data_IF_074307830657
#
_entry.id   IF_074307830657
#
_cell.length_a   1.000
_cell.length_b   1.000
_cell.length_c   1.000
_cell.angle_alpha   90.00
_cell.angle_beta   90.00
_cell.angle_gamma   90.00
#
_symmetry.space_group_name_H-M   'P 1'
#
loop_
_entity.id
_entity.type
_entity.pdbx_description
1 polymer ?
#
# COMPACT_ATOMS: atom_id res chain seq x y z
N UNK A 1 -0.25 -2.45 12.03
CA UNK A 1 -0.03 -3.75 11.35
C UNK A 1 1.45 -3.89 10.56
N UNK A 2 1.27 -3.24 9.89
CA UNK A 2 2.31 -2.61 8.70
C UNK A 2 3.78 -2.39 9.49
N UNK A 3 3.87 -1.75 10.21
CA UNK A 3 5.04 -1.32 11.21
C UNK A 3 5.46 -2.48 12.24
N UNK A 4 4.71 -3.10 12.90
CA UNK A 4 5.35 -4.47 13.73
C UNK A 4 5.63 -5.42 12.67
N UNK A 5 5.18 -5.66 11.45
CA UNK A 5 5.45 -6.69 10.52
C UNK A 5 7.01 -6.19 9.92
N UNK A 6 7.40 -5.24 9.44
CA UNK A 6 8.31 -4.86 9.59
C UNK A 6 9.55 -4.77 10.46
N UNK A 7 9.02 -4.49 11.85
CA UNK A 7 9.92 -5.07 13.40
C UNK A 7 10.64 -6.26 13.04
N UNK A 8 9.38 -7.17 13.00
CA UNK A 8 9.15 -8.69 12.52
C UNK A 8 10.06 -9.32 11.49
N UNK A 9 10.13 -8.42 10.38
CA UNK A 9 11.31 -8.59 9.48
C UNK A 9 12.30 -8.27 9.89
N UNK A 10 13.01 -7.44 10.06
CA UNK A 10 14.23 -6.89 10.71
C UNK A 10 14.68 -8.32 11.69
N UNK A 11 13.72 -8.44 12.94
CA UNK A 11 14.28 -9.51 13.55
C UNK A 11 14.42 -10.61 13.23
N UNK A 12 13.75 -10.77 12.29
CA UNK A 12 13.84 -12.47 11.85
C UNK A 12 14.81 -12.83 11.09
N UNK A 13 15.20 -11.57 10.24
CA UNK A 13 16.16 -11.64 9.49
C UNK A 13 17.80 -11.71 10.02
N UNK A 14 18.11 -11.13 11.08
CA UNK A 14 18.83 -10.87 12.20
C UNK A 14 19.02 -12.16 12.77
N UNK A 15 18.12 -12.98 13.23
CA UNK A 15 18.13 -14.13 14.01
C UNK A 15 18.48 -15.49 12.51
N UNK A 16 18.17 -14.94 11.58
CA UNK A 16 18.52 -15.74 10.64
C UNK A 16 19.26 -16.09 9.79
N UNK A 17 20.05 -14.83 9.94
CA UNK A 17 21.46 -14.18 9.77
C UNK A 17 22.61 -15.60 10.06
N UNK A 18 23.40 -16.16 8.82
CA UNK A 18 24.36 -17.31 9.23
C UNK A 18 25.53 -17.17 9.86
N UNK A 19 25.93 -17.19 11.10
CA UNK A 19 26.89 -17.38 11.71
C UNK A 19 27.80 -18.31 11.15
N UNK A 20 27.79 -19.28 11.09
CA UNK A 20 28.56 -20.63 11.04
C UNK A 20 28.36 -21.49 9.43
N UNK A 21 27.33 -20.84 8.78
CA UNK A 21 27.09 -21.09 7.59
C UNK A 21 27.06 -20.93 6.28
N UNK A 22 27.14 -21.17 4.97
CA UNK A 22 27.32 -20.19 4.08
C UNK A 22 26.28 -19.43 3.92
N UNK A 23 25.40 -18.44 3.01
CA UNK A 23 24.44 -18.04 2.87
C UNK A 23 23.69 -19.18 2.03
N UNK A 24 24.08 -19.41 0.57
CA UNK A 24 23.67 -20.11 0.18
C UNK A 24 22.64 -21.59 0.96
N UNK A 25 23.61 -22.30 1.61
CA UNK A 25 23.07 -23.20 2.67
C UNK A 25 21.90 -23.21 3.27
N UNK A 26 21.71 -21.97 4.09
CA UNK A 26 20.88 -21.04 5.05
C UNK A 26 19.19 -20.85 4.42
N UNK A 27 19.71 -20.93 2.76
CA UNK A 27 18.40 -20.53 2.42
C UNK A 27 17.90 -21.52 1.82
N UNK A 28 18.26 -22.50 1.98
CA UNK A 28 17.75 -24.51 1.04
C UNK A 28 17.27 -25.20 2.69
N UNK A 29 16.07 -25.34 2.49
CA UNK A 29 15.33 -26.44 4.37
C UNK A 29 15.69 -27.55 4.11
N UNK A 30 16.05 -27.81 5.35
CA UNK A 30 16.23 -29.50 5.90
C UNK A 30 15.24 -30.09 5.75
N UNK A 31 14.70 -31.02 4.30
CA UNK A 31 13.52 -31.24 4.21
C UNK A 31 13.66 -32.60 5.24
N UNK A 32 14.77 -32.98 5.95
CA UNK A 32 14.78 -34.47 6.61
C UNK A 32 14.23 -34.00 7.90
N UNK A 33 14.66 -32.59 8.26
CA UNK A 33 14.18 -32.59 10.02
C UNK A 33 12.40 -33.16 10.23
N UNK A 34 12.42 -33.33 11.09
CA UNK A 34 10.90 -34.08 11.42
C UNK A 34 10.55 -33.29 12.76
N UNK A 35 9.27 -33.49 13.19
CA UNK A 35 8.66 -32.59 14.33
C UNK A 35 8.54 -31.24 14.49
N UNK A 36 9.00 -30.42 15.38
CA UNK A 36 9.51 -28.97 15.95
C UNK A 36 10.36 -28.66 14.56
N UNK A 37 11.90 -29.04 14.51
CA UNK A 37 12.75 -29.05 13.45
C UNK A 37 12.38 -28.76 12.28
N UNK A 38 11.47 -29.46 11.28
CA UNK A 38 10.89 -29.31 10.25
C UNK A 38 10.06 -27.67 10.40
N UNK A 39 9.39 -27.71 11.26
CA UNK A 39 8.71 -25.96 11.08
C UNK A 39 9.34 -24.73 11.38
N UNK A 40 10.71 -25.31 11.55
CA UNK A 40 11.54 -24.11 12.29
C UNK A 40 12.05 -23.84 11.03
N UNK A 41 12.91 -25.44 10.17
CA UNK A 41 13.35 -24.79 8.89
C UNK A 41 12.61 -24.35 8.14
N UNK A 42 11.20 -25.01 7.62
CA UNK A 42 10.17 -24.41 6.73
C UNK A 42 10.70 -23.16 7.33
N UNK A 43 9.79 -22.20 8.55
CA UNK A 43 9.62 -21.01 8.83
C UNK A 43 11.04 -19.96 8.86
N UNK A 44 12.11 -20.58 9.24
CA UNK A 44 13.35 -19.57 8.55
C UNK A 44 13.60 -19.37 7.71
N UNK A 45 13.54 -20.80 6.51
CA UNK A 45 13.93 -20.44 4.75
C UNK A 45 12.88 -19.81 4.47
N UNK A 46 11.36 -20.36 4.62
CA UNK A 46 10.68 -18.84 3.69
C UNK A 46 10.19 -17.97 4.05
N UNK A 47 10.60 -17.84 5.60
CA UNK A 47 11.24 -16.76 5.95
C UNK A 47 11.72 -15.33 5.40
N UNK A 48 13.23 -16.26 4.75
CA UNK A 48 14.15 -15.66 4.47
C UNK A 48 14.14 -15.12 2.92
N UNK A 49 13.26 -16.15 2.13
CA UNK A 49 12.73 -15.70 1.03
C UNK A 49 11.79 -14.55 0.35
N UNK A 50 10.97 -14.95 1.69
CA UNK A 50 9.41 -13.84 1.44
C UNK A 50 10.02 -12.61 1.66
N UNK A 51 10.86 -12.29 3.00
CA UNK A 51 11.01 -11.22 3.19
C UNK A 51 11.37 -10.12 2.41
N UNK A 52 12.43 -9.94 1.47
CA UNK A 52 12.79 -8.56 0.36
C UNK A 52 11.09 -8.12 -0.07
N UNK A 53 10.48 -9.38 -0.66
CA UNK A 53 9.00 -8.88 -1.39
C UNK A 53 7.79 -8.47 -0.29
N UNK A 54 7.52 -9.22 1.23
CA UNK A 54 7.46 -8.29 2.45
C UNK A 54 7.58 -7.05 2.25
N UNK A 55 9.11 -6.75 2.62
CA UNK A 55 9.53 -5.36 2.46
C UNK A 55 8.69 -4.09 1.91
N UNK A 56 8.88 -4.84 0.67
CA UNK A 56 8.57 -3.87 -0.46
C UNK A 56 6.68 -3.59 -0.82
N UNK A 57 6.09 -4.98 -0.37
CA UNK A 57 4.16 -4.29 -0.22
C UNK A 57 4.38 -4.29 1.69
N UNK A 58 4.91 -4.20 2.30
CA UNK A 58 5.08 -3.20 3.51
C UNK A 58 4.96 -1.84 3.76
N UNK A 59 6.24 -1.38 2.73
CA UNK A 59 6.41 0.14 2.11
C UNK A 59 5.46 0.49 1.56
N UNK A 60 4.89 0.07 0.62
CA UNK A 60 4.11 0.64 -0.44
C UNK A 60 2.73 0.65 0.20
N UNK A 61 2.14 -0.06 1.48
CA UNK A 61 1.02 -0.17 1.86
C UNK A 61 1.08 0.87 3.03
N UNK A 62 2.56 0.97 3.95
CA UNK A 62 2.77 2.19 4.47
C UNK A 62 2.68 3.73 3.91
N UNK A 63 2.81 3.74 1.94
CA UNK A 63 2.52 5.07 1.51
C UNK A 63 1.06 5.14 1.42
N UNK A 64 0.00 4.76 2.05
CA UNK A 64 -1.17 4.64 2.31
C UNK A 64 -2.01 5.40 3.69
N UNK A 65 -0.83 4.96 4.84
CA UNK A 65 -1.27 4.68 5.81
C UNK A 65 -1.09 5.81 6.68
N UNK A 66 -1.84 6.82 7.18
CA UNK A 66 -1.75 7.43 7.95
C UNK A 66 -0.56 8.91 8.14
N UNK A 67 0.18 9.04 9.32
CA UNK A 67 1.26 9.71 8.78
C UNK A 67 2.43 9.66 8.10
N UNK A 68 2.85 8.42 7.47
CA UNK A 68 3.47 8.21 6.55
C UNK A 68 3.67 8.19 5.20
N UNK A 69 2.04 8.09 4.96
CA UNK A 69 1.80 8.51 3.58
C UNK A 69 1.31 9.88 3.46
N UNK A 70 0.48 10.44 4.48
CA UNK A 70 0.61 12.16 4.66
C UNK A 70 1.34 12.97 4.38
N UNK A 71 2.70 12.84 5.38
CA UNK A 71 3.81 13.63 5.60
C UNK A 71 4.80 13.38 4.91
N UNK A 72 5.20 11.85 4.30
CA UNK A 72 6.67 11.58 3.65
C UNK A 72 6.00 11.12 1.98
N UNK A 73 4.94 10.93 1.84
CA UNK A 73 5.12 10.27 0.55
C UNK A 73 3.80 11.03 -0.36
N UNK A 74 2.76 11.47 0.12
CA UNK A 74 1.91 12.61 -0.68
C UNK A 74 2.78 13.51 -1.05
N UNK A 75 3.99 14.46 -0.73
CA UNK A 75 4.14 15.70 -0.99
C UNK A 75 5.38 15.54 -2.13
N UNK A 76 5.52 14.05 -2.57
CA UNK A 76 5.94 13.76 -3.84
C UNK A 76 5.03 13.31 -4.84
N UNK A 77 3.51 14.05 -4.90
CA UNK A 77 2.63 13.80 -5.54
C UNK A 77 2.66 15.07 -6.19
N UNK A 78 3.43 15.40 -7.19
CA UNK A 78 3.24 16.46 -8.57
C UNK A 78 3.14 16.26 -9.79
N UNK A 79 2.55 16.99 -10.59
CA UNK A 79 2.74 16.69 -11.58
C UNK A 79 3.22 18.02 -12.20
N UNK A 80 3.52 18.14 -13.43
CA UNK A 80 4.39 19.01 -14.01
C UNK A 80 3.49 20.32 -14.53
N UNK A 81 3.84 21.63 -13.93
CA UNK A 81 2.47 22.52 -14.50
C UNK A 81 2.70 23.29 -16.26
N UNK A 82 3.44 22.95 -16.89
CA UNK A 82 3.94 23.20 -17.74
C UNK A 82 2.52 22.62 -19.11
N UNK A 83 1.78 21.56 -18.33
CA UNK A 83 0.40 20.77 -19.59
C UNK A 83 -0.33 22.06 -19.34
N UNK A 84 -0.16 22.93 -18.19
CA UNK A 84 -1.53 23.77 -17.79
C UNK A 84 -1.04 25.97 -18.71
N UNK A 85 0.18 25.98 -18.99
CA UNK A 85 0.27 26.92 -19.68
C UNK A 85 -0.65 28.05 -20.17
N UNK A 86 -1.21 27.98 -20.61
CA UNK A 86 -2.58 28.74 -21.32
C UNK A 86 -3.26 28.36 -20.48
N UNK A 87 -4.10 27.52 -19.64
CA UNK A 87 -5.50 27.08 -19.24
C UNK A 87 -5.42 27.79 -17.99
N UNK A 88 -6.52 28.80 -17.87
CA UNK A 88 -6.83 29.00 -16.69
C UNK A 88 -7.55 28.20 -15.52
N UNK A 89 -6.82 28.07 -14.51
CA UNK A 89 -6.85 27.19 -13.16
C UNK A 89 -8.20 27.54 -12.49
N UNK A 90 -8.96 26.47 -11.83
CA UNK A 90 -9.92 26.59 -10.78
C UNK A 90 -9.27 26.25 -9.05
N UNK A 91 -9.90 26.85 -8.49
CA UNK A 91 -9.49 26.42 -6.52
C UNK A 91 -9.66 25.38 -6.48
N UNK A 92 -10.41 24.18 -7.38
CA UNK A 92 -10.12 22.67 -6.97
C UNK A 92 -9.32 21.58 -7.83
N UNK A 93 -8.73 20.86 -6.72
CA UNK A 93 -8.03 20.03 -7.15
C UNK A 93 -8.32 18.69 -7.61
N UNK A 94 -7.64 17.82 -8.28
CA UNK A 94 -8.19 16.72 -9.12
C UNK A 94 -8.71 15.50 -8.11
N UNK A 95 -8.05 15.83 -6.69
CA UNK A 95 -8.82 15.34 -5.52
C UNK A 95 -10.26 15.28 -5.71
N UNK A 96 -10.90 16.73 -5.84
CA UNK A 96 -12.83 16.68 -5.49
C UNK A 96 -13.57 15.92 -6.20
N UNK A 97 -12.48 15.03 -7.44
CA UNK A 97 -13.07 14.25 -8.39
C UNK A 97 -13.04 12.61 -7.51
N UNK A 98 -12.73 12.30 -6.54
CA UNK A 98 -12.21 11.17 -5.82
C UNK A 98 -13.91 11.02 -4.91
N UNK A 99 -14.29 9.70 -4.81
CA UNK A 99 -15.76 9.88 -4.19
C UNK A 99 -15.54 9.08 -2.87
N UNK A 100 -15.77 9.20 -1.88
CA UNK A 100 -15.50 8.65 -0.47
C UNK A 100 -14.34 7.89 -0.08
N UNK A 101 -14.27 6.02 -0.33
CA UNK A 101 -13.23 5.32 0.09
C UNK A 101 -12.17 5.49 -1.69
N UNK A 102 -13.26 5.85 -2.68
CA UNK A 102 -13.00 5.44 -4.24
C UNK A 102 -12.07 6.64 -4.69
N UNK A 103 -10.58 6.30 -4.70
CA UNK A 103 -9.81 7.21 -5.76
C UNK A 103 -9.87 7.02 -6.76
N UNK A 104 -10.77 7.80 -7.62
CA UNK A 104 -10.77 7.91 -9.02
C UNK A 104 -9.60 8.56 -9.96
N UNK A 105 -8.77 9.30 -8.91
CA UNK A 105 -7.61 9.83 -9.69
C UNK A 105 -6.66 9.90 -9.54
N UNK A 106 -5.67 9.28 -10.14
CA UNK A 106 -4.30 8.72 -9.72
C UNK A 106 -3.02 9.73 -8.97
N UNK A 107 -2.66 9.41 -8.23
CA UNK A 107 -1.81 9.73 -7.01
C UNK A 107 -1.27 10.93 -8.15
N UNK A 108 -0.78 10.67 -8.71
CA UNK A 108 0.38 12.00 -9.45
C UNK A 108 -0.84 12.68 -9.60
N UNK A 109 -2.21 13.04 -10.14
CA UNK A 109 -2.63 14.43 -9.87
C UNK A 109 -3.73 14.48 -9.17
N UNK A 110 -3.43 14.12 -7.61
CA UNK A 110 -4.39 14.39 -6.69
C UNK A 110 -4.41 15.85 -6.41
N UNK A 111 -3.29 16.64 -6.23
CA UNK A 111 -2.35 17.80 -5.85
C UNK A 111 -3.00 19.21 -6.91
N UNK A 112 -2.87 18.27 -7.91
CA UNK A 112 -2.80 19.50 -9.15
C UNK A 112 -4.46 20.10 -9.35
N UNK A 113 -4.13 21.17 -9.70
CA UNK A 113 -5.01 22.07 -9.63
C UNK A 113 -5.97 21.74 -11.18
N UNK A 114 -6.91 21.56 -11.27
CA UNK A 114 -8.07 21.10 -12.03
C UNK A 114 -8.18 22.42 -12.98
N UNK A 115 -8.71 22.46 -14.80
CA UNK A 115 -9.01 23.57 -15.09
C UNK A 115 -9.75 24.62 -15.21
N UNK A 116 -10.15 25.22 -15.53
CA UNK A 116 -11.22 26.25 -15.75
C UNK A 116 -12.02 26.63 -16.95
N UNK A 117 -13.07 26.07 -16.65
CA UNK A 117 -14.09 26.36 -18.26
C UNK A 117 -14.31 27.69 -18.19
N UNK A 118 -14.84 28.46 -19.29
CA UNK A 118 -15.35 30.13 -19.94
C UNK A 118 -14.37 30.49 -20.58
N UNK A 119 -12.58 30.06 -20.45
CA UNK A 119 -11.84 30.99 -21.73
C UNK A 119 -11.84 30.29 -23.17
N UNK A 120 -11.12 30.98 -23.80
CA UNK A 120 -11.42 30.92 -25.25
C UNK A 120 -9.50 29.54 -24.95
N UNK A 121 -9.19 29.43 -24.31
CA UNK A 121 -8.56 28.36 -24.49
C UNK A 121 -8.65 26.73 -24.77
N UNK A 122 -7.42 26.36 -25.02
CA UNK A 122 -7.70 24.86 -25.64
C UNK A 122 -7.84 24.62 -26.95
N UNK A 123 -8.36 23.68 -27.58
CA UNK A 123 -8.78 23.11 -29.31
C UNK A 123 -9.77 22.93 -29.04
N UNK A 124 -10.68 23.49 -30.12
CA UNK A 124 -12.35 22.98 -30.33
C UNK A 124 -11.95 21.17 -30.66
N UNK A 125 -12.98 20.52 -29.96
CA UNK A 125 -13.43 19.14 -29.89
C UNK A 125 -14.51 18.67 -30.23
N UNK A 126 -15.16 19.27 -28.85
CA UNK A 126 -16.77 18.75 -28.89
C UNK A 126 -17.84 19.64 -29.47
N UNK A 127 -18.54 19.48 -30.65
CA UNK A 127 -19.17 20.42 -30.90
C UNK A 127 -20.72 20.70 -29.82
N UNK A 128 -20.95 22.27 -30.36
CA UNK A 128 -22.34 22.66 -29.91
C UNK A 128 -23.43 21.45 -29.73
N UNK A 129 -24.81 21.76 -29.02
CA UNK A 129 -24.53 22.17 -27.71
C UNK A 129 -23.42 21.13 -26.67
N UNK A 130 -22.68 21.45 -25.93
CA UNK A 130 -21.73 20.90 -25.01
C UNK A 130 -22.49 20.60 -23.56
N UNK A 131 -23.34 19.29 -23.99
CA UNK A 131 -24.14 17.96 -23.22
C UNK A 131 -22.93 16.74 -22.89
N UNK A 132 -24.08 16.19 -21.91
CA UNK A 132 -23.15 14.93 -21.25
C UNK A 132 -23.17 13.86 -22.68
N UNK A 133 -24.24 13.67 -23.76
CA UNK A 133 -24.26 13.28 -24.91
C UNK A 133 -23.49 13.26 -25.64
N UNK A 134 -22.84 14.69 -26.00
CA UNK A 134 -21.96 14.88 -27.14
C UNK A 134 -20.27 14.82 -26.45
N UNK A 135 -20.55 14.84 -25.13
CA UNK A 135 -18.99 15.19 -24.33
C UNK A 135 -18.94 13.25 -24.88
N UNK A 136 -19.88 12.44 -24.21
CA UNK A 136 -19.67 10.93 -24.29
C UNK A 136 -19.83 10.43 -26.03
N UNK A 137 -20.35 10.98 -26.66
CA UNK A 137 -19.96 10.34 -28.29
C UNK A 137 -18.37 11.04 -28.62
N UNK A 138 -18.15 11.88 -27.88
CA UNK A 138 -16.77 12.72 -28.68
C UNK A 138 -16.20 11.63 -27.54
N UNK A 139 -15.84 10.81 -26.40
CA UNK A 139 -15.51 10.10 -25.56
C UNK A 139 -15.13 8.96 -26.38
N UNK A 140 -16.02 7.94 -26.80
CA UNK A 140 -15.78 7.01 -28.33
C UNK A 140 -15.23 7.04 -28.85
N UNK A 141 -15.13 8.51 -29.80
CA UNK A 141 -14.90 8.49 -30.94
C UNK A 141 -12.82 8.69 -31.11
N UNK A 142 -12.64 9.28 -29.27
CA UNK A 142 -11.34 9.40 -29.21
C UNK A 142 -10.95 8.52 -28.37
N UNK A 143 -10.99 7.17 -28.14
CA UNK A 143 -10.28 6.22 -27.79
C UNK A 143 -10.62 6.05 -26.24
N UNK A 144 -11.66 6.49 -25.86
CA UNK A 144 -12.14 5.89 -24.61
C UNK A 144 -13.38 4.78 -24.94
N UNK A 145 -12.91 3.86 -25.42
CA UNK A 145 -13.54 2.52 -25.05
C UNK A 145 -13.44 1.35 -23.87
N UNK A 146 -14.77 1.04 -23.64
CA UNK A 146 -14.66 0.44 -23.08
C UNK A 146 -15.29 1.15 -21.54
N UNK A 147 -14.90 0.72 -20.68
CA UNK A 147 -15.64 1.62 -19.17
C UNK A 147 -14.42 3.04 -19.12
N UNK A 148 -15.42 4.06 -19.52
CA UNK A 148 -14.80 5.36 -18.81
C UNK A 148 -15.56 6.27 -17.87
N UNK A 149 -15.27 6.66 -16.62
CA UNK A 149 -16.13 7.62 -16.47
C UNK A 149 -15.68 9.27 -16.79
N UNK A 150 -17.10 9.75 -16.46
CA UNK A 150 -17.41 10.93 -17.09
C UNK A 150 -18.02 11.90 -16.01
N UNK A 151 -16.88 12.69 -14.99
CA UNK A 151 -17.57 13.60 -14.30
C UNK A 151 -18.44 14.83 -15.25
N UNK A 152 -19.49 15.31 -14.37
CA UNK A 152 -20.34 16.20 -15.03
C UNK A 152 -19.71 17.89 -14.35
N UNK A 153 -19.29 18.73 -14.82
CA UNK A 153 -19.52 19.95 -13.89
C UNK A 153 -20.34 20.54 -12.82
N UNK A 154 -19.74 20.48 -11.55
CA UNK A 154 -20.68 20.97 -10.63
C UNK A 154 -20.54 22.49 -10.29
N UNK A 155 -19.89 23.33 -11.02
CA UNK A 155 -19.83 24.53 -10.87
C UNK A 155 -19.69 25.59 -12.31
N UNK A 156 -19.88 26.77 -12.27
CA UNK A 156 -19.73 27.67 -13.10
C UNK A 156 -18.81 27.67 -13.83
N UNK A 157 -17.62 27.46 -13.47
CA UNK A 157 -16.14 27.12 -13.40
C UNK A 157 -15.35 25.86 -13.88
N UNK A 158 -16.92 25.05 -13.54
CA UNK A 158 -16.27 23.14 -13.39
C UNK A 158 -16.08 23.12 -14.82
N UNK A 159 -15.49 21.81 -15.19
CA UNK A 159 -15.30 21.28 -16.74
C UNK A 159 -15.54 19.74 -16.71
N UNK A 160 -16.37 19.24 -17.76
CA UNK A 160 -16.23 18.01 -18.17
C UNK A 160 -15.04 17.00 -17.61
N UNK A 161 -14.89 15.93 -17.19
CA UNK A 161 -13.68 15.36 -17.23
C UNK A 161 -13.87 13.81 -17.65
N UNK A 162 -13.65 13.47 -18.77
CA UNK A 162 -13.01 11.84 -18.84
C UNK A 162 -12.16 11.35 -18.99
N UNK A 163 -12.19 10.00 -18.11
CA UNK A 163 -10.92 9.53 -17.71
C UNK A 163 -11.31 8.13 -18.00
N UNK A 164 -9.97 7.47 -18.13
CA UNK A 164 -9.66 6.19 -18.79
C UNK A 164 -8.78 6.11 -17.45
N UNK A 165 -8.88 5.33 -16.29
CA UNK A 165 -8.13 5.07 -15.46
C UNK A 165 -7.27 3.47 -15.65
N UNK A 166 -6.35 3.40 -15.79
CA UNK A 166 -5.69 1.92 -15.30
C UNK A 166 -5.91 1.07 -14.27
N UNK A 167 -6.71 1.39 -13.43
CA UNK A 167 -7.33 0.44 -11.94
C UNK A 167 -8.11 0.55 -12.45
N UNK A 168 -8.89 0.94 -13.18
CA UNK A 168 -10.30 0.10 -13.60
C UNK A 168 -10.92 -1.26 -13.88
N UNK A 169 -11.47 -2.13 -13.79
CA UNK A 169 -11.58 -3.39 -14.05
C UNK A 169 -10.84 -4.17 -15.15
N UNK A 170 -11.33 -3.27 -16.39
CA UNK A 170 -10.88 -3.65 -17.97
C UNK A 170 -9.00 -2.70 -18.14
N UNK A 171 -8.77 -2.26 -17.30
CA UNK A 171 -7.40 -1.82 -17.77
C UNK A 171 -6.64 -1.49 -16.41
N UNK A 172 -5.54 -2.86 -15.88
CA UNK A 172 -5.40 -3.22 -14.62
C UNK A 172 -3.93 -2.19 -15.45
N UNK A 173 -3.39 -1.78 -16.93
CA UNK A 173 -2.34 -1.09 -16.75
C UNK A 173 -2.41 0.29 -17.17
N UNK A 174 -1.28 0.97 -15.79
CA UNK A 174 -1.73 2.31 -15.55
C UNK A 174 -0.98 3.28 -17.00
N UNK A 175 -0.33 2.03 -17.84
CA UNK A 175 -0.10 2.91 -18.90
C UNK A 175 -1.04 3.74 -19.97
N UNK A 176 -2.20 3.10 -20.07
CA UNK A 176 -3.73 3.46 -20.18
C UNK A 176 -4.42 4.75 -19.77
N UNK A 177 -3.84 5.09 -18.95
CA UNK A 177 -4.50 6.30 -17.64
C UNK A 177 -4.52 7.21 -18.73
N UNK A 178 -5.43 7.96 -18.95
CA UNK A 178 -5.45 9.32 -19.72
C UNK A 178 -6.79 9.97 -19.07
N UNK A 179 -6.54 11.21 -18.82
CA UNK A 179 -7.68 12.36 -18.20
C UNK A 179 -7.96 13.64 -19.15
N UNK A 180 -8.82 13.86 -19.94
CA UNK A 180 -9.12 14.98 -20.65
C UNK A 180 -10.36 15.58 -19.71
N UNK A 181 -9.91 17.21 -19.87
CA UNK A 181 -10.45 18.10 -19.34
C UNK A 181 -11.41 18.93 -20.45
N UNK A 182 -12.95 18.82 -20.69
CA UNK A 182 -13.54 19.80 -21.72
C UNK A 182 -14.14 20.76 -21.18
N UNK A 183 -14.14 22.15 -21.90
CA UNK A 183 -14.86 23.07 -21.23
C UNK A 183 -16.56 22.99 -21.27
N UNK A 184 -16.84 23.08 -20.41
CA UNK A 184 -18.37 23.07 -20.70
C UNK A 184 -19.17 23.67 -21.28
N UNK A 185 -18.32 25.25 -22.00
CA UNK A 185 -19.43 25.91 -22.65
C UNK A 185 -18.92 26.09 -24.02
N UNK A 186 -17.38 26.11 -24.35
CA UNK A 186 -16.39 26.42 -25.86
C UNK A 186 -16.96 25.02 -26.50
N UNK A 187 -16.54 23.80 -25.70
CA UNK A 187 -16.10 22.31 -25.36
C UNK A 187 -14.78 21.98 -26.45
N UNK A 188 -13.78 23.17 -25.88
CA UNK A 188 -12.36 22.85 -26.01
C UNK A 188 -12.00 22.15 -25.10
N UNK A 189 -10.83 21.10 -25.54
CA UNK A 189 -10.05 20.37 -24.92
C UNK A 189 -9.01 21.24 -24.06
N UNK A 190 -9.52 20.99 -22.84
CA UNK A 190 -8.33 22.09 -21.93
C UNK A 190 -7.11 21.68 -22.09
N UNK A 191 -7.56 20.29 -21.01
CA UNK A 191 -6.00 19.31 -21.29
C UNK A 191 -6.09 18.17 -21.30
N UNK A 192 -5.13 17.67 -22.08
CA UNK A 192 -5.16 16.02 -22.42
C UNK A 192 -4.36 15.18 -21.50
N UNK A 193 -4.06 14.96 -20.37
CA UNK A 193 -3.16 14.07 -19.46
C UNK A 193 -3.07 12.55 -19.55
N UNK A 194 -1.64 12.07 -20.13
CA UNK A 194 -1.75 10.64 -20.20
C UNK A 194 -0.60 10.23 -19.15
N UNK A 195 -0.46 9.15 -18.91
CA UNK A 195 0.74 8.35 -18.02
C UNK A 195 2.12 8.68 -18.13
N UNK A 196 2.20 9.07 -19.46
CA UNK A 196 3.63 9.60 -20.54
C UNK A 196 3.32 11.01 -19.75
N UNK A 197 2.67 11.77 -19.14
CA UNK A 197 2.96 13.30 -18.60
C UNK A 197 3.23 12.68 -17.30
N UNK A 198 3.12 11.88 -16.51
CA UNK A 198 3.17 11.86 -14.76
C UNK A 198 5.16 11.99 -14.44
N UNK A 199 5.21 12.51 -13.71
CA UNK A 199 6.42 12.37 -13.39
C UNK A 199 7.25 11.18 -12.68
N UNK A 200 8.53 10.70 -12.91
CA UNK A 200 9.12 9.42 -12.34
C UNK A 200 8.30 9.16 -11.09
N UNK A 201 8.08 9.80 -10.10
CA UNK A 201 7.55 9.69 -9.09
C UNK A 201 5.80 8.94 -9.30
N UNK A 202 5.34 9.89 -10.17
CA UNK A 202 3.99 9.27 -10.43
C UNK A 202 3.60 8.18 -11.03
N UNK A 203 4.34 7.86 -11.61
CA UNK A 203 5.11 6.35 -12.73
C UNK A 203 5.16 5.32 -11.73
N UNK A 204 6.12 5.67 -10.85
CA UNK A 204 6.47 4.40 -9.71
C UNK A 204 5.27 4.19 -8.99
N UNK A 205 4.37 5.14 -8.55
CA UNK A 205 3.68 5.09 -8.37
C UNK A 205 2.10 4.53 -8.33
N UNK A 206 1.77 4.74 -9.93
CA UNK A 206 0.90 3.71 -10.58
C UNK A 206 0.92 2.74 -11.09
N UNK A 207 2.43 2.20 -11.33
CA UNK A 207 2.82 0.59 -11.08
C UNK A 207 2.97 -0.13 -10.11
N UNK A 208 3.23 0.87 -8.94
CA UNK A 208 3.60 0.08 -7.57
C UNK A 208 1.72 0.02 -6.99
N UNK A 209 0.83 0.42 -6.87
CA UNK A 209 -0.49 0.27 -6.69
C UNK A 209 -1.20 -0.48 -6.96
N UNK A 210 -1.13 -0.56 -8.77
CA UNK A 210 -1.16 -1.91 -9.62
C UNK A 210 -0.70 -3.23 -9.74
N UNK A 211 1.03 -3.24 -9.15
CA UNK A 211 1.52 -4.88 -8.74
C UNK A 211 0.94 -4.71 -7.56
N UNK A 212 1.21 -3.89 -6.43
CA UNK A 212 0.62 -4.45 -5.21
C UNK A 212 -0.99 -5.48 -4.78
N UNK A 213 -1.55 -4.64 -5.42
CA UNK A 213 -3.02 -4.61 -5.75
C UNK A 213 -3.44 -6.01 -6.63
N UNK A 214 -2.23 -6.64 -7.62
CA UNK A 214 -2.06 -7.80 -8.06
C UNK A 214 -3.04 -7.59 -9.48
N UNK A 215 -3.13 -6.31 -10.04
CA UNK A 215 -4.03 -6.14 -11.23
C UNK A 215 -2.72 -5.83 -12.48
N UNK A 216 -1.60 -6.26 -12.29
CA UNK A 216 -0.70 -5.98 -13.73
C UNK A 216 -0.81 -6.84 -14.46
N UNK A 217 -1.97 -7.81 -14.30
CA UNK A 217 -1.79 -8.58 -15.35
C UNK A 217 -2.31 -10.47 -14.48
N UNK A 218 -2.74 -11.16 -15.29
CA UNK A 218 -2.42 -12.47 -14.59
C UNK A 218 -1.75 -13.47 -13.71
N UNK A 219 -0.33 -12.82 -14.48
CA UNK A 219 0.83 -12.97 -13.80
C UNK A 219 1.37 -12.87 -12.15
N UNK A 220 0.96 -11.27 -12.25
CA UNK A 220 1.09 -10.56 -10.84
C UNK A 220 -0.26 -11.22 -10.08
N UNK A 221 -1.36 -11.27 -10.87
CA UNK A 221 -2.27 -12.13 -9.48
C UNK A 221 -1.75 -13.10 -9.28
N UNK A 222 -1.40 -14.08 -9.97
CA UNK A 222 -1.08 -15.10 -9.59
C UNK A 222 0.05 -15.57 -8.40
N UNK A 223 1.25 -14.61 -9.03
CA UNK A 223 2.06 -14.30 -8.13
C UNK A 223 2.14 -13.80 -6.94
N UNK A 224 1.40 -12.77 -7.02
CA UNK A 224 0.56 -11.95 -5.32
C UNK A 224 -0.38 -13.49 -4.29
N UNK A 225 -1.28 -14.36 -5.24
CA UNK A 225 -1.87 -14.98 -4.26
C UNK A 225 -0.53 -16.53 -3.98
N UNK A 226 0.09 -16.56 -4.92
CA UNK A 226 1.11 -17.68 -4.20
C UNK A 226 1.90 -16.86 -2.72
N UNK A 227 2.38 -16.00 -3.09
CA UNK A 227 3.22 -15.07 -2.13
C UNK A 227 2.18 -14.83 -1.23
N UNK A 228 1.03 -14.42 -1.21
CA UNK A 228 0.09 -14.11 0.34
C UNK A 228 -0.16 -15.68 0.44
N UNK A 229 -0.41 -16.67 -0.01
CA UNK A 229 0.34 -17.80 0.73
C UNK A 229 1.08 -18.18 1.16
N UNK A 230 2.45 -18.06 0.99
CA UNK A 230 3.48 -18.18 1.57
C UNK A 230 3.40 -17.40 2.76
N UNK A 231 2.92 -16.56 3.32
CA UNK A 231 2.78 -15.46 4.81
C UNK A 231 2.05 -15.78 5.09
N UNK A 232 0.45 -16.41 4.87
CA UNK A 232 -0.04 -17.22 5.87
C UNK A 232 0.60 -18.68 6.50
N UNK A 233 1.42 -19.38 5.33
CA UNK A 233 2.12 -20.34 5.70
C UNK A 233 2.91 -19.98 6.53
N UNK A 234 3.32 -18.84 6.87
CA UNK A 234 4.27 -18.17 8.10
C UNK A 234 3.72 -18.23 9.24
N UNK A 235 2.45 -17.73 9.32
CA UNK A 235 1.74 -17.52 10.37
C UNK A 235 1.51 -19.05 11.06
N UNK A 236 0.93 -20.10 10.33
CA UNK A 236 0.62 -21.57 10.61
C UNK A 236 1.70 -21.55 10.90
N UNK A 237 3.28 -21.68 10.08
CA UNK A 237 4.26 -22.28 10.96
C UNK A 237 4.69 -21.96 12.12
N UNK A 238 4.41 -20.47 12.63
CA UNK A 238 4.92 -19.37 13.38
C UNK A 238 4.32 -20.32 14.81
N UNK A 239 2.38 -20.87 14.74
CA UNK A 239 1.91 -20.65 15.63
C UNK A 239 2.08 -22.56 15.97
N UNK A 240 2.60 -23.01 14.93
CA UNK A 240 2.55 -24.55 14.78
C UNK A 240 4.02 -25.04 16.19
N UNK A 241 4.85 -24.12 15.78
CA UNK A 241 6.42 -23.82 16.45
C UNK A 241 5.89 -23.83 17.79
N UNK A 242 5.12 -22.15 18.09
CA UNK A 242 4.42 -21.99 19.69
C UNK A 242 4.17 -23.51 20.58
N UNK A 243 3.20 -23.44 19.83
CA UNK A 243 1.83 -24.91 19.90
C UNK A 243 3.24 -26.10 20.75
N UNK A 244 3.84 -26.57 19.86
CA UNK A 244 4.84 -27.24 20.19
C UNK A 244 5.95 -27.27 21.17
N UNK A 245 6.30 -25.60 21.80
CA UNK A 245 7.02 -25.46 23.10
C UNK A 245 6.22 -24.94 24.10
N UNK A 246 5.20 -25.55 24.18
CA UNK A 246 4.07 -25.26 25.35
C UNK A 246 4.68 -26.80 26.46
N UNK A 247 5.09 -26.59 27.42
CA UNK A 247 4.85 -27.03 28.80
C UNK A 247 4.03 -28.56 28.27
N UNK A 248 4.52 -29.88 28.30
CA UNK A 248 3.33 -30.74 28.59
C UNK A 248 2.38 -30.74 29.48
N UNK A 249 1.36 -31.07 29.71
CA UNK A 249 0.17 -30.51 30.20
C UNK A 249 -0.36 -29.46 30.80
N UNK A 250 -0.27 -27.99 30.01
CA UNK A 250 -0.77 -26.82 30.72
C UNK A 250 -1.80 -27.29 29.31
N UNK A 251 -2.70 -27.25 29.49
CA UNK A 251 -4.10 -26.99 28.87
C UNK A 251 -4.47 -25.60 28.31
N UNK A 252 -3.13 -24.42 28.69
CA UNK A 252 -3.08 -22.58 29.07
C UNK A 252 -2.42 -22.17 27.89
N UNK A 253 -2.98 -20.80 27.72
CA UNK A 253 -2.07 -20.53 27.07
C UNK A 253 -0.72 -19.41 27.53
N UNK A 254 0.47 -19.97 28.10
CA UNK A 254 1.78 -20.04 28.93
C UNK A 254 2.68 -19.81 27.60
N UNK A 255 3.51 -19.14 28.35
CA UNK A 255 4.29 -18.13 27.52
C UNK A 255 5.36 -19.32 28.06
N UNK A 256 6.93 -19.34 26.49
CA UNK A 256 7.67 -20.43 26.57
C UNK A 256 8.20 -19.91 28.25
N UNK A 257 9.46 -20.30 28.80
CA UNK A 257 10.02 -20.48 30.05
C UNK A 257 11.27 -19.58 29.57
N UNK A 258 11.71 -18.60 30.42
CA UNK A 258 12.27 -17.05 30.28
C UNK A 258 14.06 -17.99 29.68
N UNK A 259 14.76 -18.02 29.43
CA UNK A 259 16.08 -18.49 29.03
C UNK A 259 16.92 -17.28 30.04
N UNK A 260 17.41 -18.53 31.13
CA UNK A 260 18.59 -17.87 32.17
C UNK A 260 19.24 -16.80 31.85
N UNK A 261 19.92 -16.88 30.96
CA UNK A 261 20.81 -15.90 30.13
C UNK A 261 20.29 -14.81 29.23
N UNK A 262 19.04 -13.91 29.56
CA UNK A 262 18.55 -12.55 28.90
C UNK A 262 20.08 -11.64 28.55
N UNK A 263 20.18 -11.80 27.30
CA UNK A 263 21.37 -10.90 26.51
C UNK A 263 20.41 -9.38 27.21
N UNK A 264 21.56 -8.66 27.66
CA UNK A 264 20.91 -6.99 28.65
C UNK A 264 19.41 -6.26 27.47
N UNK A 265 18.78 -5.94 28.36
CA UNK A 265 17.97 -4.98 27.84
C UNK A 265 17.94 -3.92 27.36
N UNK A 266 19.12 -3.66 27.44
CA UNK A 266 19.45 -2.37 27.02
C UNK A 266 18.98 -2.28 25.19
N UNK A 267 19.49 -2.88 24.59
CA UNK A 267 19.53 -3.47 23.01
C UNK A 267 18.10 -3.49 22.90
N UNK A 268 17.16 -4.49 23.54
CA UNK A 268 15.73 -4.33 23.38
C UNK A 268 15.09 -2.79 22.99
N UNK A 269 15.37 -2.65 24.11
CA UNK A 269 14.91 -0.89 24.76
C UNK A 269 15.11 0.04 23.85
N UNK A 270 16.37 -0.10 23.58
CA UNK A 270 16.93 0.89 22.32
C UNK A 270 15.89 0.65 20.89
N UNK A 271 15.84 -0.86 20.56
CA UNK A 271 15.50 -1.10 19.30
C UNK A 271 13.84 -0.97 19.39
N UNK A 272 13.00 -1.22 20.57
CA UNK A 272 11.54 -0.07 20.83
C UNK A 272 11.64 0.96 20.49
N UNK A 273 12.25 1.83 21.19
CA UNK A 273 12.48 3.40 20.75
C UNK A 273 12.47 3.59 19.49
N UNK A 274 13.65 3.09 18.98
CA UNK A 274 14.05 3.58 17.52
C UNK A 274 12.83 3.28 16.65
N UNK A 275 11.66 2.17 16.84
CA UNK A 275 10.60 1.66 16.51
C UNK A 275 9.66 2.44 16.73
N UNK A 276 9.40 2.95 17.48
CA UNK A 276 8.33 3.55 18.18
C UNK A 276 8.59 4.94 17.62
N UNK A 277 9.51 5.85 17.78
CA UNK A 277 9.52 7.14 17.13
C UNK A 277 9.64 6.68 15.13
N UNK A 278 10.07 5.67 14.69
CA UNK A 278 9.78 5.53 12.90
C UNK A 278 8.84 5.23 12.98
N UNK A 279 7.64 4.78 13.79
CA UNK A 279 6.53 3.88 13.54
C UNK A 279 5.22 4.69 15.14
N UNK A 280 5.28 5.64 14.73
CA UNK A 280 4.41 6.48 16.13
C UNK A 280 2.91 5.60 16.71
N UNK A 281 2.53 4.86 15.04
CA UNK A 281 1.55 3.81 15.57
C UNK A 281 1.72 2.55 16.43
N UNK A 282 2.89 2.01 16.41
CA UNK A 282 3.73 1.00 16.37
C UNK A 282 3.69 1.42 18.17
N UNK A 283 4.47 2.95 18.26
CA UNK A 283 5.06 3.38 19.76
C UNK A 283 3.69 3.30 20.68
N UNK A 284 2.52 3.81 20.29
CA UNK A 284 1.49 3.98 20.71
C UNK A 284 1.01 2.64 21.01
N UNK A 285 0.61 1.54 20.49
CA UNK A 285 0.16 0.26 20.87
C UNK A 285 1.06 -0.73 21.67
N UNK A 286 2.39 -0.45 21.71
CA UNK A 286 3.16 -0.51 22.72
C UNK A 286 3.18 -0.29 23.75
N UNK A 287 2.86 1.21 24.42
CA UNK A 287 2.48 1.72 25.54
C UNK A 287 1.01 1.27 25.97
N UNK A 288 0.34 0.84 25.21
CA UNK A 288 -0.88 1.15 25.61
C UNK A 288 -0.86 -0.87 25.86
N UNK A 289 -0.35 -1.67 25.17
CA UNK A 289 0.08 -3.27 25.67
C UNK A 289 0.93 -3.08 27.15
N UNK A 290 1.75 -2.44 27.40
CA UNK A 290 2.71 -2.49 28.28
C UNK A 290 1.98 -1.55 29.42
N UNK A 291 0.78 -0.69 29.42
CA UNK A 291 -0.13 -0.09 29.93
C UNK A 291 -1.15 -1.43 31.15
N UNK A 292 -1.68 -2.08 29.81
CA UNK A 292 -2.41 -3.19 29.82
C UNK A 292 -1.96 -4.28 30.85
N UNK A 293 -0.38 -4.91 30.23
CA UNK A 293 -0.19 -5.72 31.16
C UNK A 293 0.18 -5.32 32.70
N UNK A 294 0.80 -4.05 32.93
CA UNK A 294 1.05 -3.31 34.04
C UNK A 294 -0.11 -3.18 35.16
N UNK A 295 -0.97 -2.59 34.52
CA UNK A 295 -2.57 -2.47 35.43
C UNK A 295 -3.56 -3.54 35.43
N UNK A 296 -3.72 -4.50 34.33
CA UNK A 296 -4.78 -5.37 34.23
C UNK A 296 -4.39 -6.72 34.84
N UNK A 297 -3.34 -6.80 33.49
CA UNK A 297 -2.72 -8.71 33.79
C UNK A 297 -1.75 -8.99 35.38
N UNK A 298 -1.03 -7.78 35.65
CA UNK A 298 -0.27 -8.07 36.86
C UNK A 298 -1.22 -7.72 37.94
N UNK A 299 -2.21 -6.76 37.73
CA UNK A 299 -3.18 -7.26 39.35
C UNK A 299 -4.16 -8.15 39.61
N UNK A 300 -4.51 -8.96 38.44
CA UNK A 300 -6.17 -9.53 38.65
C UNK A 300 -4.80 -11.41 38.46
N UNK A 301 -5.14 -11.97 39.60
CA UNK A 301 -4.64 -13.33 39.57
C UNK A 301 -5.49 -14.21 38.96
N UNK A 302 -6.46 -14.18 38.56
CA UNK A 302 -7.43 -15.05 37.50
C UNK A 302 -6.54 -14.95 36.29
N UNK A 303 -6.25 -14.08 35.47
CA UNK A 303 -5.55 -13.49 34.43
C UNK A 303 -4.37 -14.05 34.23
N UNK A 304 -3.58 -13.70 35.58
CA UNK A 304 -2.43 -13.96 35.69
C UNK A 304 -2.11 -15.62 35.59
N UNK A 305 -2.90 -16.13 36.29
CA UNK A 305 -3.00 -17.88 36.26
C UNK A 305 -3.31 -18.44 35.33
N UNK A 306 -4.05 -17.33 34.64
CA UNK A 306 -4.52 -18.62 33.16
C UNK A 306 -3.83 -17.83 31.67
N UNK A 307 -2.55 -16.99 32.23
CA UNK A 307 -1.19 -16.87 31.53
C UNK A 307 0.22 -17.56 31.67
N UNK A 308 0.23 -17.82 33.06
CA UNK A 308 1.53 -18.12 33.37
C UNK A 308 1.42 -19.81 33.50
#
# INVERSE_FOLDING_TARGET
ASSLAMVLIITGLYMWWPRDKGIVRSLVPDLKARGRGFWKEFHVTTGAWISLVLVLFLLSGLSWAGIWGEKFVQPWSSFPTEKWDNVPLSDMTHATLNHDIFHNVPWGLEKTLMPASGSPAGTVAVPQPVVLDTVAQWAAANGFAGQYKLAIPSSQTGVFTVSSDGRNEDSANPSHDRFVHIDRYSGNILADIRFADYTAMGKIMAWGIALHKGMAGTWNFVFNLAYLSLVVMMCVSGAAMWWKRRPSGAGRLMAPPLPGDLPLWKGAALVMLATSLAFPMAGITLVLVLAIDMIVISNLPLVKKALS
#
